data_IF_503341192869
#
_entry.id   IF_503341192869
#
_cell.length_a   1.000
_cell.length_b   1.000
_cell.length_c   1.000
_cell.angle_alpha   90.00
_cell.angle_beta   90.00
_cell.angle_gamma   90.00
#
_symmetry.space_group_name_H-M   'P 1'
#
loop_
_entity.id
_entity.type
_entity.pdbx_description
1 polymer ?
#
# COMPACT_ATOMS: atom_id res chain seq x y z
N UNK A 1 12.20 -19.06 16.44
CA UNK A 1 11.48 -17.73 16.88
C UNK A 1 12.96 -16.11 16.73
N UNK A 2 11.98 -15.19 16.26
CA UNK A 2 12.96 -14.28 15.54
C UNK A 2 14.17 -14.00 17.07
N UNK A 3 15.46 -13.72 16.98
CA UNK A 3 16.26 -13.51 18.26
C UNK A 3 16.37 -11.93 18.52
N UNK A 4 16.62 -12.04 19.76
CA UNK A 4 16.76 -10.34 20.45
C UNK A 4 17.66 -9.34 18.85
N UNK A 5 18.59 -9.56 18.79
CA UNK A 5 19.23 -9.04 17.96
C UNK A 5 18.77 -8.55 16.07
N UNK A 6 17.66 -9.48 16.27
CA UNK A 6 17.23 -9.29 14.64
C UNK A 6 15.90 -8.47 15.25
N UNK A 7 15.40 -8.78 16.13
CA UNK A 7 13.70 -8.08 16.53
C UNK A 7 14.06 -6.38 16.17
N UNK A 8 15.34 -5.68 16.39
CA UNK A 8 14.75 -4.68 16.24
C UNK A 8 15.46 -3.92 14.82
N UNK A 9 16.04 -4.27 14.02
CA UNK A 9 15.98 -4.27 12.54
C UNK A 9 14.45 -5.00 11.74
N UNK A 10 13.65 -5.11 12.15
CA UNK A 10 12.19 -5.65 12.05
C UNK A 10 10.71 -4.75 12.49
N UNK A 11 11.54 -3.68 13.12
CA UNK A 11 10.95 -2.56 13.40
C UNK A 11 10.85 -0.82 12.49
N UNK A 12 11.73 -1.54 11.42
CA UNK A 12 12.07 -0.69 10.22
C UNK A 12 10.60 -0.48 9.11
N UNK A 13 10.45 0.63 9.17
CA UNK A 13 9.30 0.71 7.98
C UNK A 13 9.43 0.93 6.53
N UNK A 14 9.60 0.21 5.64
CA UNK A 14 9.54 0.14 4.16
C UNK A 14 10.92 -1.19 3.88
N UNK A 15 11.34 -1.13 4.94
CA UNK A 15 13.17 -1.88 5.27
C UNK A 15 13.00 -2.41 5.57
N UNK A 16 12.17 -3.02 6.36
CA UNK A 16 12.30 -4.13 7.22
C UNK A 16 12.89 -5.97 6.39
N UNK A 17 14.35 -6.11 7.22
CA UNK A 17 15.16 -7.39 6.17
C UNK A 17 14.47 -8.13 6.74
N UNK A 18 15.02 -9.33 5.45
CA UNK A 18 15.26 -11.00 5.23
C UNK A 18 15.94 -11.33 6.16
N UNK A 19 14.97 -12.56 7.39
CA UNK A 19 15.85 -13.33 8.45
C UNK A 19 15.81 -14.56 7.59
N UNK A 20 17.15 -15.19 6.79
CA UNK A 20 17.15 -16.24 5.93
C UNK A 20 16.67 -17.14 6.54
N UNK A 21 17.73 -17.40 8.21
CA UNK A 21 17.65 -18.55 8.95
C UNK A 21 15.97 -18.91 9.53
N UNK A 22 15.48 -18.13 9.24
CA UNK A 22 13.67 -18.66 9.91
C UNK A 22 13.01 -18.20 8.51
N UNK A 23 13.28 -18.69 7.34
CA UNK A 23 12.77 -18.17 5.80
C UNK A 23 11.83 -17.51 5.89
N UNK A 24 12.18 -16.17 6.49
CA UNK A 24 11.43 -14.78 6.92
C UNK A 24 11.44 -13.96 5.60
N UNK A 25 11.05 -13.54 4.59
CA UNK A 25 11.51 -12.38 3.72
C UNK A 25 11.67 -11.00 4.21
N UNK A 26 12.47 -10.33 3.01
CA UNK A 26 12.08 -8.72 3.56
C UNK A 26 10.56 -8.18 3.35
N UNK A 27 10.24 -7.38 3.62
CA UNK A 27 9.10 -7.08 3.65
C UNK A 27 9.13 -5.34 3.67
N UNK A 28 7.86 -4.73 2.96
CA UNK A 28 8.24 -3.01 2.82
C UNK A 28 6.68 -2.88 3.24
N UNK A 29 6.89 -2.54 4.52
CA UNK A 29 5.78 -2.05 5.43
C UNK A 29 5.09 -0.69 4.95
N UNK A 30 3.51 -0.23 4.72
CA UNK A 30 3.32 1.19 4.53
C UNK A 30 3.26 1.61 3.28
N UNK A 31 3.09 0.64 2.22
CA UNK A 31 2.92 1.36 1.16
C UNK A 31 1.82 2.04 1.00
N UNK A 32 1.58 3.35 0.22
CA UNK A 32 0.53 4.31 -0.04
C UNK A 32 -0.32 4.05 -1.15
N UNK A 33 -1.76 4.13 -0.70
CA UNK A 33 -2.75 3.47 -1.56
C UNK A 33 -3.67 4.86 -1.53
N UNK A 34 -3.71 5.63 -1.09
CA UNK A 34 -4.89 6.91 -1.03
C UNK A 34 -5.85 6.89 -2.01
N UNK A 35 -5.45 7.06 -2.68
CA UNK A 35 -6.88 6.64 -4.50
C UNK A 35 -5.43 6.25 -5.53
N UNK A 36 -5.49 5.32 -5.32
CA UNK A 36 -4.12 4.65 -6.62
C UNK A 36 -2.98 3.75 -5.75
N UNK A 37 -2.49 2.49 -6.00
CA UNK A 37 -0.92 2.32 -5.42
C UNK A 37 -0.02 3.30 -6.08
N UNK A 38 0.83 3.79 -5.55
CA UNK A 38 1.73 4.96 -5.21
C UNK A 38 2.92 4.44 -4.78
N UNK A 39 4.29 5.25 -5.23
CA UNK A 39 5.46 4.85 -5.19
C UNK A 39 6.43 3.61 -5.81
N UNK A 40 5.73 2.90 -7.02
CA UNK A 40 5.64 1.66 -7.86
C UNK A 40 5.88 1.91 -9.02
N UNK A 41 7.01 1.23 -9.72
CA UNK A 41 6.96 1.56 -11.09
C UNK A 41 5.94 0.73 -11.70
N UNK A 42 5.73 1.10 -12.88
CA UNK A 42 4.72 0.15 -13.84
C UNK A 42 4.95 -1.30 -14.08
N UNK A 43 3.99 -2.25 -14.16
CA UNK A 43 4.61 -3.82 -14.40
C UNK A 43 4.97 -3.69 -15.98
N UNK A 44 5.83 -4.62 -15.93
CA UNK A 44 6.98 -4.94 -17.27
C UNK A 44 5.94 -5.49 -18.31
N UNK A 45 4.44 -5.41 -18.29
CA UNK A 45 3.75 -5.64 -19.28
C UNK A 45 3.20 -4.21 -19.45
N UNK A 46 4.34 -2.57 -19.11
CA UNK A 46 3.43 -1.55 -19.23
C UNK A 46 2.16 -1.37 -18.51
N UNK A 47 1.24 -1.87 -17.74
CA UNK A 47 0.78 -1.41 -16.90
C UNK A 47 1.04 -1.16 -15.59
N UNK A 48 0.43 0.43 -15.88
CA UNK A 48 0.38 1.23 -14.41
C UNK A 48 -0.64 1.22 -13.06
N UNK A 49 -0.46 1.53 -12.37
CA UNK A 49 -1.58 1.32 -11.51
C UNK A 49 -2.84 2.53 -11.61
N UNK A 50 -3.69 2.10 -11.47
CA UNK A 50 -5.09 2.65 -11.43
C UNK A 50 -5.15 4.04 -10.65
N UNK A 51 -5.17 5.42 -11.01
CA UNK A 51 -5.00 6.79 -10.59
C UNK A 51 -6.52 6.96 -10.37
N UNK A 52 -7.11 7.04 -9.25
CA UNK A 52 -8.35 7.71 -8.96
C UNK A 52 -8.39 9.32 -8.40
N UNK A 53 -9.79 9.60 -8.43
CA UNK A 53 -10.14 11.20 -8.04
C UNK A 53 -9.58 10.96 -6.60
N UNK A 54 -8.51 12.51 -5.80
CA UNK A 54 -8.29 12.52 -4.86
C UNK A 54 -9.66 12.32 -3.72
N UNK A 55 -9.20 12.13 -2.07
CA UNK A 55 -10.21 11.46 -1.49
C UNK A 55 -11.51 12.73 -1.13
N UNK A 56 -11.11 13.99 -1.25
CA UNK A 56 -12.40 14.70 -1.30
C UNK A 56 -12.96 15.04 -2.64
N UNK A 57 -12.45 14.87 -3.63
CA UNK A 57 -13.11 14.48 -4.94
C UNK A 57 -14.17 13.43 -5.10
N UNK A 58 -13.61 12.21 -4.49
CA UNK A 58 -14.28 10.85 -3.69
C UNK A 58 -15.40 10.98 -2.67
N UNK A 59 -15.18 11.83 -2.00
CA UNK A 59 -16.10 12.62 -0.83
C UNK A 59 -17.45 13.68 -1.57
N UNK A 60 -17.14 14.16 -2.35
CA UNK A 60 -18.32 14.74 -3.01
C UNK A 60 -19.16 14.29 -3.72
N UNK A 61 -18.88 12.22 -4.27
CA UNK A 61 -20.10 11.99 -4.93
C UNK A 61 -21.06 11.75 -4.05
N UNK A 62 -21.20 11.82 -2.31
CA UNK A 62 -22.07 10.74 -1.69
C UNK A 62 -22.07 9.94 -1.67
N UNK A 63 -21.29 8.82 -2.80
CA UNK A 63 -21.96 7.50 -3.12
C UNK A 63 -20.53 6.25 -2.83
N UNK A 64 -21.20 5.98 -1.66
CA UNK A 64 -20.36 4.90 -1.11
C UNK A 64 -19.83 3.65 -1.58
N UNK A 65 -21.00 3.18 -2.84
CA UNK A 65 -20.73 2.08 -3.96
C UNK A 65 -19.02 2.51 -4.48
N UNK A 66 -19.40 3.51 -5.05
CA UNK A 66 -17.76 3.51 -5.48
C UNK A 66 -16.85 3.79 -5.22
N UNK A 67 -16.64 4.64 -3.44
CA UNK A 67 -15.40 4.22 -2.61
C UNK A 67 -14.82 2.83 -2.81
N UNK A 68 -15.81 2.17 -1.95
CA UNK A 68 -16.31 0.59 -2.00
C UNK A 68 -15.12 0.01 -3.29
N UNK A 69 -15.89 0.14 -4.39
CA UNK A 69 -15.53 -0.73 -5.97
C UNK A 69 -13.85 -0.07 -6.01
N UNK A 70 -13.40 1.51 -5.53
CA UNK A 70 -12.06 1.87 -5.65
C UNK A 70 -11.09 1.14 -4.89
N UNK A 71 -11.69 0.75 -3.49
CA UNK A 71 -11.05 -0.12 -2.58
C UNK A 71 -10.30 -1.29 -3.43
N UNK A 72 -11.59 -2.00 -3.45
CA UNK A 72 -11.33 -3.41 -4.34
C UNK A 72 -10.61 -3.47 -5.27
N UNK A 73 -10.16 -2.15 -6.30
CA UNK A 73 -9.45 -1.85 -7.28
C UNK A 73 -8.09 -1.80 -6.62
N UNK A 74 -7.60 -1.34 -6.17
CA UNK A 74 -6.81 -1.12 -4.98
C UNK A 74 -6.13 -2.24 -4.61
N UNK A 75 -6.83 -2.76 -3.75
CA UNK A 75 -6.37 -4.02 -3.58
C UNK A 75 -6.00 -5.50 -3.81
N UNK A 76 -6.86 -5.60 -5.09
CA UNK A 76 -6.46 -6.11 -6.52
C UNK A 76 -5.39 -6.00 -6.81
N UNK A 77 -4.94 -4.43 -7.44
CA UNK A 77 -3.69 -3.91 -7.94
C UNK A 77 -2.49 -4.28 -7.01
N UNK A 78 -2.24 -4.17 -5.56
CA UNK A 78 -1.44 -4.22 -4.51
C UNK A 78 -1.44 -6.18 -4.56
N UNK A 79 -2.46 -6.57 -4.60
CA UNK A 79 -1.92 -8.17 -4.58
C UNK A 79 -1.51 -8.31 -5.98
N UNK A 80 -1.65 -7.58 -6.81
CA UNK A 80 -0.84 -7.95 -8.79
C UNK A 80 0.53 -7.60 -8.42
N UNK A 81 0.88 -6.32 -7.93
CA UNK A 81 2.34 -5.90 -7.75
C UNK A 81 2.66 -6.87 -6.60
N UNK A 82 2.76 -7.42 -5.60
CA UNK A 82 3.00 -8.62 -4.74
C UNK A 82 3.64 -10.02 -5.88
N UNK A 83 2.48 -10.20 -6.50
CA UNK A 83 2.69 -11.66 -6.82
C UNK A 83 3.83 -11.34 -8.07
N UNK A 84 3.74 -10.22 -8.52
CA UNK A 84 4.86 -10.06 -9.33
C UNK A 84 6.24 -9.79 -9.22
N UNK A 85 6.15 -10.09 -7.94
CA UNK A 85 7.49 -9.62 -7.18
C UNK A 85 8.28 -8.17 -7.44
N UNK A 86 7.44 -7.20 -8.11
CA UNK A 86 7.53 -5.69 -8.35
C UNK A 86 7.94 -5.07 -7.05
N UNK A 87 6.73 -5.34 -6.26
CA UNK A 87 6.84 -4.98 -4.78
C UNK A 87 6.29 -5.82 -4.01
N UNK A 88 7.12 -5.58 -2.78
CA UNK A 88 6.97 -6.79 -1.56
C UNK A 88 5.67 -6.54 -0.09
N UNK A 89 4.93 -5.32 -0.13
CA UNK A 89 3.97 -4.77 0.09
C UNK A 89 2.70 -5.95 0.24
N UNK A 90 1.95 -5.82 1.35
CA UNK A 90 0.61 -6.35 1.01
C UNK A 90 -0.32 -5.10 2.12
N UNK A 91 -0.01 -4.26 2.76
CA UNK A 91 -0.42 -3.36 3.77
C UNK A 91 -0.37 -1.58 3.46
N UNK A 92 -1.45 -1.30 3.33
CA UNK A 92 -0.99 0.68 3.30
C UNK A 92 -1.11 1.40 3.90
N UNK A 93 -0.76 2.64 4.21
CA UNK A 93 -1.15 3.37 4.83
C UNK A 93 -2.22 4.49 4.55
N UNK A 94 -3.40 3.82 4.24
CA UNK A 94 -4.64 4.15 3.56
C UNK A 94 -5.69 3.72 4.67
N UNK A 95 -7.00 4.43 4.40
CA UNK A 95 -7.23 5.77 3.81
C UNK A 95 -6.67 6.92 5.13
N UNK A 96 -6.83 8.00 4.49
CA UNK A 96 -7.31 9.04 5.30
C UNK A 96 -8.61 9.36 5.43
N UNK A 97 -8.66 9.57 7.15
CA UNK A 97 -9.89 10.07 7.51
C UNK A 97 -9.80 11.47 8.20
N UNK A 98 -8.89 12.37 8.40
CA UNK A 98 -8.77 13.47 8.97
C UNK A 98 -9.53 14.34 8.99
N UNK A 99 -10.38 15.01 9.14
CA UNK A 99 -11.31 15.82 8.72
C UNK A 99 -10.07 17.24 7.98
N UNK A 100 -10.13 17.77 7.01
CA UNK A 100 -10.37 19.23 6.41
C UNK A 100 -10.77 20.10 7.42
N UNK A 101 -10.58 20.45 8.30
CA UNK A 101 -10.61 21.39 9.80
C UNK A 101 -10.29 22.87 9.04
N UNK A 102 -9.53 23.49 8.99
CA UNK A 102 -8.90 24.04 8.19
C UNK A 102 -8.93 24.50 6.70
N UNK A 103 -9.32 25.34 6.18
CA UNK A 103 -9.62 25.43 4.36
C UNK A 103 -8.28 25.59 4.16
N UNK A 104 -7.16 26.10 4.99
CA UNK A 104 -5.90 26.44 4.16
C UNK A 104 -5.18 25.34 3.79
#
# INVERSE_FOLDING_TARGET
RIKLVDAGSQLTARESPEIRELGLPSYYWGTNAIHGLQNVECLKNGKCPTSFPAPCGLGATFDMSIVEEMGKIIGDELRAYFNSFVHNSLDTWSPTINIARDPR
#
